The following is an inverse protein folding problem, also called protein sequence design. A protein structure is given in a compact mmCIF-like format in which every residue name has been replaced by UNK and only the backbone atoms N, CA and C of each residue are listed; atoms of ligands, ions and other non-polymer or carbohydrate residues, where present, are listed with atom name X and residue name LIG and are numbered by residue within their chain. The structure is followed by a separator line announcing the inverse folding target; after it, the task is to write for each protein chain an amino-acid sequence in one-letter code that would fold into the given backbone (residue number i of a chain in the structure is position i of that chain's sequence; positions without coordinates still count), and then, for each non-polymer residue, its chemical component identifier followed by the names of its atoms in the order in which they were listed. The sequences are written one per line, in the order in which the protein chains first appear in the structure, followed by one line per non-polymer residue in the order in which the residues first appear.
data_IF_912287829247
#
_entry.id   IF_912287829247
#
_cell.length_a   1.000
_cell.length_b   1.000
_cell.length_c   1.000
_cell.angle_alpha   90.00
_cell.angle_beta   90.00
_cell.angle_gamma   90.00
#
_symmetry.space_group_name_H-M   'P 1'
#
loop_
_entity.id
_entity.type
_entity.pdbx_description
1 polymer ?
#
# COMPACT_ATOMS: atom_id res chain seq x y z
N UNK A 1 44.58 -0.99 -22.24
CA UNK A 1 43.39 -1.86 -21.71
C UNK A 1 42.31 -1.25 -21.31
N UNK A 2 41.27 -2.02 -22.38
CA UNK A 2 40.09 -1.17 -21.67
C UNK A 2 39.45 -2.50 -21.00
N UNK A 3 38.92 -2.20 -19.45
CA UNK A 3 38.41 -3.62 -18.94
C UNK A 3 37.50 -3.76 -19.20
N UNK A 4 36.37 -4.61 -19.88
CA UNK A 4 34.92 -4.72 -20.07
C UNK A 4 34.31 -5.30 -18.73
N UNK A 5 33.09 -4.99 -18.30
CA UNK A 5 32.53 -4.89 -17.92
C UNK A 5 31.66 -6.46 -17.13
N UNK A 6 32.64 -7.51 -18.62
CA UNK A 6 32.32 -9.11 -18.67
C UNK A 6 33.04 -9.98 -17.89
N UNK A 7 34.15 -9.66 -16.93
CA UNK A 7 35.53 -10.48 -16.39
C UNK A 7 34.88 -10.29 -14.71
N UNK A 8 34.17 -9.99 -14.54
CA UNK A 8 33.63 -10.34 -13.00
C UNK A 8 32.78 -11.75 -12.85
N UNK A 9 32.53 -12.33 -13.89
CA UNK A 9 31.32 -13.73 -13.79
C UNK A 9 32.33 -14.93 -14.19
N UNK A 10 33.63 -14.51 -14.05
CA UNK A 10 34.40 -16.03 -14.28
C UNK A 10 35.36 -16.36 -12.92
N UNK A 11 34.84 -16.78 -11.74
CA UNK A 11 35.45 -17.45 -10.78
C UNK A 11 34.95 -17.16 -9.45
N UNK A 12 34.22 -18.50 -9.08
CA UNK A 12 34.71 -19.17 -7.96
C UNK A 12 33.14 -20.13 -8.19
N UNK A 13 33.74 -21.71 -8.36
CA UNK A 13 33.42 -22.72 -8.06
C UNK A 13 33.77 -23.06 -6.47
N UNK A 14 33.19 -23.07 -5.56
CA UNK A 14 33.09 -23.97 -4.38
C UNK A 14 32.72 -24.76 -3.87
N UNK A 15 32.56 -26.26 -4.46
CA UNK A 15 31.54 -27.02 -4.15
C UNK A 15 31.85 -27.07 -2.70
N UNK A 16 30.38 -26.85 -1.99
CA UNK A 16 30.43 -27.58 -0.56
C UNK A 16 29.59 -28.48 -0.47
N UNK A 17 29.78 -30.14 -0.34
CA UNK A 17 28.61 -30.40 0.18
C UNK A 17 28.22 -30.33 1.41
N UNK A 18 27.03 -30.66 1.48
CA UNK A 18 26.43 -30.44 3.45
C UNK A 18 24.96 -30.68 3.43
N UNK A 19 24.55 -31.76 3.41
CA UNK A 19 23.59 -31.82 4.30
C UNK A 19 21.65 -31.58 4.21
N UNK A 20 21.25 -32.33 3.69
CA UNK A 20 19.63 -32.52 3.45
C UNK A 20 19.44 -32.40 4.96
N UNK A 21 18.82 -31.11 5.31
CA UNK A 21 17.41 -31.61 6.26
C UNK A 21 16.25 -31.33 6.31
N UNK A 22 15.05 -32.18 5.68
CA UNK A 22 13.80 -31.68 5.37
C UNK A 22 13.14 -31.11 7.19
N UNK A 23 13.00 -29.76 6.83
CA UNK A 23 12.17 -29.14 7.74
C UNK A 23 11.24 -27.64 7.28
N UNK A 24 9.84 -28.44 7.27
CA UNK A 24 8.78 -27.18 7.32
C UNK A 24 8.75 -26.47 6.52
N UNK A 25 7.93 -26.27 5.49
CA UNK A 25 7.14 -25.45 4.98
C UNK A 25 6.09 -24.48 5.64
N UNK A 26 6.84 -24.12 6.06
CA UNK A 26 5.52 -22.98 6.88
C UNK A 26 4.80 -21.85 5.70
N UNK A 27 3.78 -21.88 5.15
CA UNK A 27 3.16 -20.66 4.57
C UNK A 27 3.51 -19.35 5.15
N UNK A 28 4.47 -18.86 4.87
CA UNK A 28 4.51 -17.35 5.17
C UNK A 28 3.93 -16.30 5.03
N UNK A 29 2.92 -16.11 6.09
CA UNK A 29 2.70 -14.73 5.91
C UNK A 29 2.68 -14.05 4.30
N UNK A 30 2.41 -13.61 3.96
CA UNK A 30 2.81 -11.97 2.54
C UNK A 30 2.35 -11.35 3.39
N UNK A 31 2.93 -10.84 4.59
CA UNK A 31 2.64 -9.42 4.87
C UNK A 31 2.94 -8.49 3.78
N UNK A 32 1.71 -8.20 2.95
CA UNK A 32 2.01 -7.06 2.37
C UNK A 32 2.41 -5.84 3.31
N UNK A 33 4.00 -6.06 3.19
CA UNK A 33 4.79 -5.04 4.15
C UNK A 33 4.59 -3.84 2.96
N UNK A 34 4.08 -2.81 3.72
CA UNK A 34 4.64 -1.47 3.31
C UNK A 34 6.01 -1.19 2.81
N UNK A 35 5.64 -1.65 1.40
CA UNK A 35 7.38 -1.09 0.63
C UNK A 35 7.64 0.13 0.33
N UNK A 36 6.77 1.14 0.66
CA UNK A 36 6.71 2.32 0.64
C UNK A 36 7.49 3.02 1.47
N UNK A 37 8.09 2.65 2.90
CA UNK A 37 8.48 3.32 3.60
C UNK A 37 10.80 3.17 3.40
N UNK A 38 10.78 2.61 2.36
CA UNK A 38 11.94 2.17 2.06
C UNK A 38 12.71 3.53 1.03
N UNK A 39 12.04 4.60 0.60
CA UNK A 39 11.96 5.78 0.33
C UNK A 39 12.98 6.81 1.05
N UNK A 40 13.92 7.21 0.94
CA UNK A 40 14.32 8.40 1.94
C UNK A 40 13.57 9.36 2.60
N UNK A 41 13.25 9.51 3.56
CA UNK A 41 13.01 11.05 4.18
C UNK A 41 10.97 11.59 3.77
N UNK A 42 10.32 10.46 3.65
CA UNK A 42 9.18 10.55 3.18
C UNK A 42 7.95 9.96 4.87
N UNK A 43 7.50 11.19 5.40
CA UNK A 43 7.04 9.91 6.64
C UNK A 43 5.57 10.43 5.71
N UNK A 44 5.02 8.96 6.34
CA UNK A 44 3.73 8.52 6.30
C UNK A 44 3.11 9.42 7.41
N UNK A 45 1.47 10.41 6.72
CA UNK A 45 0.81 11.05 7.56
C UNK A 45 -0.37 10.01 8.43
N UNK A 46 -0.29 10.24 9.35
CA UNK A 46 -1.22 9.26 10.02
C UNK A 46 -2.76 10.00 10.56
N UNK A 47 -3.78 9.65 10.48
CA UNK A 47 -4.84 9.94 10.54
C UNK A 47 -5.34 9.49 11.70
N UNK A 48 -5.62 9.42 13.35
CA UNK A 48 -6.33 9.17 13.99
C UNK A 48 -8.00 8.87 13.48
N UNK A 49 -8.03 7.38 13.74
CA UNK A 49 -9.53 7.05 13.29
C UNK A 49 -9.94 7.23 11.90
N UNK A 50 -9.18 7.10 11.26
CA UNK A 50 -9.50 7.45 9.59
C UNK A 50 -8.22 6.77 9.01
N UNK A 51 -8.91 5.07 8.23
CA UNK A 51 -7.43 4.24 7.92
C UNK A 51 -7.40 4.93 6.01
N UNK A 52 -6.00 4.45 6.07
CA UNK A 52 -5.93 4.71 4.49
C UNK A 52 -6.26 4.26 3.50
N UNK A 53 -6.52 5.20 2.41
CA UNK A 53 -7.34 4.78 1.50
C UNK A 53 -5.92 4.09 0.10
N UNK A 54 -6.36 2.50 -0.10
CA UNK A 54 -5.57 1.87 -0.70
C UNK A 54 -5.50 2.52 -2.54
N UNK A 55 -4.64 2.40 -3.23
CA UNK A 55 -4.70 3.12 -4.44
C UNK A 55 -3.93 1.69 -5.13
N UNK A 56 -4.31 1.61 -6.41
CA UNK A 56 -3.64 1.32 -7.76
C UNK A 56 -2.87 2.11 -8.39
N UNK A 57 -1.80 1.49 -8.78
CA UNK A 57 -0.62 1.93 -9.64
C UNK A 57 -1.07 1.55 -11.74
N UNK A 58 -1.74 2.76 -11.81
CA UNK A 58 -1.62 2.87 -14.10
C UNK A 58 -0.82 3.71 -14.55
N UNK A 59 0.25 3.10 -14.74
CA UNK A 59 1.23 3.54 -15.69
C UNK A 59 1.90 4.36 -14.78
N UNK A 60 2.00 3.99 -13.47
CA UNK A 60 2.83 5.50 -12.70
C UNK A 60 2.25 6.84 -12.08
N UNK A 61 0.77 6.29 -12.64
CA UNK A 61 -0.36 7.34 -11.90
C UNK A 61 -1.15 6.25 -10.27
N UNK A 62 -1.48 7.14 -9.22
CA UNK A 62 -1.83 6.72 -8.43
C UNK A 62 -3.16 6.81 -8.41
N UNK A 63 -3.89 6.06 -8.91
CA UNK A 63 -5.57 5.57 -8.60
C UNK A 63 -6.00 5.67 -7.51
N UNK A 64 -7.29 6.01 -7.02
CA UNK A 64 -8.11 6.10 -5.90
C UNK A 64 -9.22 5.66 -6.31
N UNK A 65 -9.99 4.75 -5.59
CA UNK A 65 -11.53 4.72 -6.12
C UNK A 65 -12.32 5.21 -4.42
N UNK A 66 -13.02 5.98 -4.34
CA UNK A 66 -14.30 6.44 -3.61
C UNK A 66 -15.92 6.38 -3.98
N UNK A 67 -16.59 5.81 -3.55
CA UNK A 67 -17.50 5.67 -3.02
C UNK A 67 -18.07 6.75 -2.50
N UNK A 68 -19.27 7.76 -2.82
CA UNK A 68 -19.75 8.18 -2.17
C UNK A 68 -21.35 7.83 -1.60
N UNK A 69 -21.43 7.20 -1.03
CA UNK A 69 -22.89 6.78 0.05
C UNK A 69 -23.35 7.66 0.98
N UNK A 70 -24.50 7.16 1.68
CA UNK A 70 -24.95 7.41 2.67
C UNK A 70 -24.84 6.75 3.89
N UNK A 71 -24.10 6.63 4.87
CA UNK A 71 -23.42 5.98 5.79
C UNK A 71 -24.63 6.59 7.32
N UNK A 72 -24.71 5.21 8.30
CA UNK A 72 -25.34 5.40 9.30
C UNK A 72 -23.84 4.93 10.23
N UNK A 73 -23.33 6.56 11.14
CA UNK A 73 -22.28 6.13 11.90
C UNK A 73 -22.58 6.63 13.16
N UNK A 74 -22.05 5.94 14.25
CA UNK A 74 -22.37 6.34 15.64
C UNK A 74 -20.99 7.19 16.50
N UNK A 75 -21.50 8.28 16.48
CA UNK A 75 -20.41 9.56 16.79
C UNK A 75 -20.33 9.31 18.04
N UNK A 76 -20.95 9.09 19.05
CA UNK A 76 -20.43 8.95 20.78
C UNK A 76 -21.59 7.84 20.98
N UNK A 77 -20.86 7.04 21.96
CA UNK A 77 -22.53 5.80 22.52
C UNK A 77 -23.81 6.99 23.06
N UNK A 78 -24.87 5.70 22.48
CA UNK A 78 -26.19 5.81 21.90
C UNK A 78 -26.47 7.35 21.03
N UNK A 79 -25.66 7.73 20.40
CA UNK A 79 -25.93 8.56 18.97
C UNK A 79 -25.66 8.33 17.53
N UNK A 80 -26.30 7.57 17.04
CA UNK A 80 -26.67 7.21 15.51
C UNK A 80 -26.87 8.28 15.12
N UNK A 81 -26.31 8.81 13.68
CA UNK A 81 -26.49 10.00 12.77
C UNK A 81 -26.66 9.16 11.35
N UNK A 82 -27.19 9.57 10.49
CA UNK A 82 -27.71 9.46 8.96
C UNK A 82 -26.52 10.66 8.32
N UNK A 83 -25.57 10.06 7.54
CA UNK A 83 -24.13 11.22 7.08
C UNK A 83 -24.23 10.61 5.43
N UNK A 84 -23.40 11.34 4.52
CA UNK A 84 -23.13 11.31 3.96
C UNK A 84 -21.66 11.25 4.12
N UNK A 85 -20.87 10.27 3.16
CA UNK A 85 -19.37 9.50 3.37
C UNK A 85 -19.20 9.08 2.38
N UNK A 86 -17.76 8.61 2.73
CA UNK A 86 -17.11 7.77 1.03
C UNK A 86 -16.69 6.30 1.97
N UNK A 87 -16.95 5.47 1.05
CA UNK A 87 -16.75 3.88 1.66
C UNK A 87 -16.88 3.25 3.02
N UNK A 88 -18.24 4.16 3.16
CA UNK A 88 -18.78 3.35 4.24
C UNK A 88 -18.41 4.47 5.74
N UNK A 89 -18.09 5.17 5.43
CA UNK A 89 -17.46 5.99 6.88
C UNK A 89 -17.33 7.49 6.69
N UNK A 90 -17.50 8.30 7.62
CA UNK A 90 -17.65 9.84 7.71
C UNK A 90 -16.53 10.75 8.55
N UNK A 91 -15.60 10.89 8.41
CA UNK A 91 -14.99 11.56 7.20
C UNK A 91 -14.73 10.41 6.78
N UNK A 92 -14.63 10.20 4.82
CA UNK A 92 -13.53 9.34 4.45
C UNK A 92 -12.67 8.87 4.77
N UNK A 93 -11.67 7.87 3.73
CA UNK A 93 -10.35 7.29 4.31
C UNK A 93 -9.21 8.21 4.17
N UNK A 94 -8.74 8.79 4.60
CA UNK A 94 -6.97 9.64 4.03
C UNK A 94 -6.52 8.87 2.69
N UNK A 95 -6.47 10.13 1.95
CA UNK A 95 -5.99 10.40 0.62
C UNK A 95 -4.12 10.65 0.70
N UNK A 96 -3.05 9.56 0.70
CA UNK A 96 -1.92 10.13 0.77
C UNK A 96 -1.21 9.88 -0.62
N UNK A 97 -0.39 11.26 -0.99
CA UNK A 97 0.38 11.23 -2.21
C UNK A 97 1.34 12.23 -1.80
N UNK A 98 2.52 12.34 -2.49
CA UNK A 98 3.77 13.14 -2.97
C UNK A 98 3.38 13.97 -3.56
N UNK A 99 3.95 15.44 -3.31
CA UNK A 99 4.64 16.53 -4.54
C UNK A 99 5.34 16.03 -5.53
N UNK A 100 4.77 16.24 -6.98
CA UNK A 100 5.17 15.59 -7.89
C UNK A 100 4.37 14.02 -8.62
N UNK A 101 3.62 13.59 -7.89
CA UNK A 101 2.93 12.04 -7.90
C UNK A 101 1.36 12.51 -8.76
N UNK A 102 1.42 11.68 -10.04
CA UNK A 102 0.17 12.00 -10.66
C UNK A 102 -0.52 11.11 -10.10
N UNK A 103 -1.55 11.25 -10.15
CA UNK A 103 -3.12 11.30 -9.20
C UNK A 103 -4.27 11.13 -9.85
N UNK A 104 -5.06 9.99 -10.22
CA UNK A 104 -6.40 10.19 -10.73
C UNK A 104 -7.30 9.32 -9.25
N UNK A 105 -8.87 10.21 -9.21
CA UNK A 105 -9.73 9.97 -8.28
C UNK A 105 -10.65 9.59 -8.76
N UNK A 106 -11.27 8.61 -9.14
CA UNK A 106 -12.49 7.80 -9.59
C UNK A 106 -13.53 7.76 -8.60
N UNK A 107 -14.72 8.67 -8.68
CA UNK A 107 -15.62 9.00 -7.28
C UNK A 107 -16.93 8.25 -8.43
N UNK A 108 -17.27 7.31 -7.59
CA UNK A 108 -18.68 6.54 -7.97
C UNK A 108 -19.93 6.78 -7.25
N UNK A 109 -20.74 7.92 -7.38
CA UNK A 109 -21.82 8.88 -6.35
C UNK A 109 -23.27 7.66 -6.13
N UNK A 110 -23.60 7.19 -5.03
CA UNK A 110 -24.52 6.48 -4.95
C UNK A 110 -25.31 7.35 -4.09
N UNK A 111 -25.12 8.58 -3.60
CA UNK A 111 -26.01 9.69 -3.30
C UNK A 111 -27.38 9.39 -3.59
N UNK A 112 -28.73 10.00 -2.96
CA UNK A 112 -29.73 10.54 -3.63
C UNK A 112 -30.13 11.52 -4.10
#
# INVERSE_FOLDING_TARGET
MKRTRRDFLQGAAVIGAGALAPGALTPGAVAAGNSAEARAGVRAVVTPDVPDLAFELDGGVKVFHLVAEPVRQQIYPGKILNLWGYNGSAPGPTIQARQGERVRIIVDNHLP
#
